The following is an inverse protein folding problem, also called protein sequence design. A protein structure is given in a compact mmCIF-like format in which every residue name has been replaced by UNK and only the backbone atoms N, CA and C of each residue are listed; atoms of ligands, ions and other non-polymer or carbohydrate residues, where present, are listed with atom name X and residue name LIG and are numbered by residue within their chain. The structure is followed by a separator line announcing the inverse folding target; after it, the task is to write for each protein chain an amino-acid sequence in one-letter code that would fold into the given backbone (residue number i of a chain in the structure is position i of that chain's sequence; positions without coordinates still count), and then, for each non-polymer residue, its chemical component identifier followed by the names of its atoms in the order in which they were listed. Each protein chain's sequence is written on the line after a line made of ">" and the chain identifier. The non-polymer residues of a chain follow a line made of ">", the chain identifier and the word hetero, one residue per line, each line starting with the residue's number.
data_IF_853299103664
#
_entry.id   IF_853299103664
#
_cell.length_a   1.000
_cell.length_b   1.000
_cell.length_c   1.000
_cell.angle_alpha   90.00
_cell.angle_beta   90.00
_cell.angle_gamma   90.00
#
_symmetry.space_group_name_H-M   'P 1'
#
loop_
_entity.id
_entity.type
_entity.pdbx_description
1 polymer ?
#
# COMPACT_ATOMS: atom_id res chain seq x y z
N UNK A 1 -4.94 12.45 -1.42
CA UNK A 1 -4.00 11.36 -1.85
C UNK A 1 -4.21 10.47 0.01
N UNK A 2 -3.57 8.96 -0.11
CA UNK A 2 -4.16 8.48 1.16
C UNK A 2 -2.62 7.82 1.13
N UNK A 3 -2.38 7.89 2.61
CA UNK A 3 -0.63 7.12 3.43
C UNK A 3 -1.75 5.84 3.70
N UNK A 4 -1.62 4.89 3.79
CA UNK A 4 -1.62 3.67 4.09
C UNK A 4 -0.79 3.13 4.68
N UNK A 5 0.35 3.24 5.19
CA UNK A 5 2.12 2.89 6.30
C UNK A 5 0.77 2.26 7.08
N UNK A 6 0.26 2.58 7.82
CA UNK A 6 -0.24 2.12 9.37
C UNK A 6 -1.79 1.04 8.66
N UNK A 7 -1.74 0.71 7.69
CA UNK A 7 -3.11 -0.56 7.95
C UNK A 7 -1.90 -1.47 8.23
N UNK A 8 -2.33 -2.01 9.03
CA UNK A 8 -1.79 -3.73 9.21
C UNK A 8 -1.72 -4.49 7.64
N UNK A 9 -0.88 -5.36 7.84
CA UNK A 9 -0.58 -6.46 6.78
C UNK A 9 -1.84 -7.53 6.55
N UNK A 10 -1.64 -8.03 5.47
CA UNK A 10 -2.26 -8.80 5.05
C UNK A 10 -2.63 -10.36 5.52
N UNK A 11 -3.41 -10.93 6.26
CA UNK A 11 -3.63 -11.86 7.10
C UNK A 11 -3.19 -11.60 8.73
N UNK A 12 -2.72 -10.67 8.69
CA UNK A 12 -2.88 -9.89 10.25
C UNK A 12 -3.95 -10.09 11.19
N UNK A 13 -4.04 -10.37 12.43
CA UNK A 13 -4.85 -11.14 13.51
C UNK A 13 -5.81 -9.84 13.71
N UNK A 14 -6.93 -10.30 13.79
CA UNK A 14 -8.41 -9.15 13.91
C UNK A 14 -9.17 -9.51 14.98
N UNK A 15 -9.41 -9.08 16.01
CA UNK A 15 -10.15 -9.29 17.53
C UNK A 15 -10.27 -10.95 17.43
N UNK A 16 -8.88 -11.37 17.34
CA UNK A 16 -8.84 -12.91 17.98
C UNK A 16 -8.53 -13.67 16.66
N UNK A 17 -9.49 -13.67 15.88
CA UNK A 17 -9.34 -14.37 14.45
C UNK A 17 -7.82 -13.83 13.69
N UNK A 18 -7.09 -15.21 13.49
CA UNK A 18 -5.94 -14.65 12.46
C UNK A 18 -6.44 -14.86 11.02
N UNK A 19 -5.71 -14.36 10.22
CA UNK A 19 -5.23 -14.33 8.37
C UNK A 19 -6.31 -13.64 7.92
N UNK A 20 -7.10 -12.86 9.37
CA UNK A 20 -8.39 -11.83 8.69
C UNK A 20 -7.91 -10.90 7.83
N UNK A 21 -7.09 -9.86 8.09
CA UNK A 21 -6.73 -8.12 7.63
C UNK A 21 -6.27 -8.83 6.00
N UNK A 22 -7.08 -7.76 5.20
CA UNK A 22 -7.09 -7.40 3.71
C UNK A 22 -5.75 -7.14 3.38
N UNK A 23 -4.82 -6.56 4.05
CA UNK A 23 -3.84 -5.72 3.99
C UNK A 23 -3.94 -4.28 3.23
N UNK A 24 -2.97 -3.42 2.43
CA UNK A 24 -2.92 -1.84 2.06
C UNK A 24 -3.47 -2.21 0.79
N UNK A 25 -2.79 -3.08 0.11
CA UNK A 25 -3.06 -3.26 -1.69
C UNK A 25 -4.59 -3.55 -1.69
N UNK A 26 -5.63 -4.66 -1.20
CA UNK A 26 -6.81 -4.94 -1.21
C UNK A 26 -7.50 -3.55 -0.95
N UNK A 27 -6.98 -2.38 -0.21
CA UNK A 27 -7.89 -1.38 0.06
C UNK A 27 -7.48 -0.27 -0.99
N UNK A 28 -6.37 -0.19 -1.61
CA UNK A 28 -6.27 -0.02 -3.06
C UNK A 28 -7.48 -0.12 -4.04
N UNK A 29 -7.37 -1.11 -4.41
CA UNK A 29 -8.40 -2.05 -4.97
C UNK A 29 -10.04 -1.20 -4.82
N UNK A 30 -10.45 -1.33 -3.37
CA UNK A 30 -11.57 -0.97 -3.01
C UNK A 30 -12.08 0.47 -3.24
N UNK A 31 -10.70 1.24 -3.05
CA UNK A 31 -10.96 3.07 -3.20
C UNK A 31 -11.15 3.06 -4.49
N UNK A 32 -9.88 2.30 -5.50
CA UNK A 32 -10.20 2.48 -7.06
C UNK A 32 -11.52 2.23 -7.47
N UNK A 33 -12.12 1.43 -6.67
CA UNK A 33 -13.81 0.98 -7.57
C UNK A 33 -14.86 2.20 -7.13
N UNK A 34 -14.49 2.31 -5.75
CA UNK A 34 -15.69 3.39 -4.93
C UNK A 34 -15.29 4.59 -5.63
N UNK A 35 -13.87 5.07 -6.21
CA UNK A 35 -13.48 6.70 -6.98
C UNK A 35 -13.75 6.56 -7.99
N UNK A 36 -14.71 5.30 -8.95
CA UNK A 36 -15.26 5.29 -10.53
C UNK A 36 -16.14 6.13 -10.02
N UNK A 37 -16.63 6.49 -9.56
CA UNK A 37 -17.90 7.74 -9.13
C UNK A 37 -17.55 9.31 -10.04
N UNK A 38 -18.16 9.31 -11.03
CA UNK A 38 -17.94 10.46 -12.30
C UNK A 38 -18.05 11.57 -11.31
N UNK A 39 -17.23 12.35 -10.76
CA UNK A 39 -17.06 13.87 -10.22
C UNK A 39 -17.92 15.04 -11.71
N UNK A 40 -19.35 14.94 -11.85
CA UNK A 40 -19.72 15.96 -12.90
C UNK A 40 -20.25 15.31 -14.15
N UNK A 41 -19.52 13.96 -14.10
CA UNK A 41 -20.19 13.38 -15.39
C UNK A 41 -18.98 13.31 -16.04
N UNK A 42 -18.60 14.14 -16.23
CA UNK A 42 -16.88 14.30 -17.75
C UNK A 42 -15.69 13.59 -16.89
N UNK A 43 -14.94 13.66 -15.86
CA UNK A 43 -13.60 13.58 -15.35
C UNK A 43 -13.53 12.26 -14.04
N UNK A 44 -13.05 11.44 -14.20
CA UNK A 44 -12.70 10.66 -13.31
C UNK A 44 -11.52 11.00 -12.22
N UNK A 45 -11.85 10.99 -10.80
CA UNK A 45 -10.74 11.65 -9.91
C UNK A 45 -9.52 11.07 -10.34
N UNK A 46 -8.28 12.00 -9.69
CA UNK A 46 -7.35 11.09 -9.62
C UNK A 46 -6.81 11.32 -8.53
N UNK A 47 -6.41 9.99 -8.12
CA UNK A 47 -5.88 9.69 -6.44
C UNK A 47 -4.27 9.41 -6.74
N UNK A 48 -3.55 9.67 -5.10
CA UNK A 48 -2.58 8.85 -5.22
C UNK A 48 -2.79 8.09 -3.68
N UNK A 49 -1.75 7.16 -3.73
CA UNK A 49 -2.02 6.01 -2.43
C UNK A 49 -0.08 5.98 -1.95
N UNK A 50 0.53 6.08 -1.32
CA UNK A 50 1.79 5.83 -0.58
C UNK A 50 1.74 4.87 0.49
N UNK A 51 3.11 3.83 1.10
CA UNK A 51 2.92 2.98 1.88
C UNK A 51 4.76 3.64 1.87
N UNK A 52 4.87 3.05 3.26
CA UNK A 52 6.45 2.75 3.47
C UNK A 52 7.14 1.13 2.99
N UNK A 53 8.48 2.42 2.77
CA UNK A 53 9.30 0.66 2.35
C UNK A 53 9.65 -0.07 3.25
N UNK A 54 9.41 -0.02 4.11
CA UNK A 54 9.08 -1.12 5.62
C UNK A 54 7.72 -1.78 5.70
N UNK A 55 7.08 -1.60 5.13
CA UNK A 55 5.89 -2.20 5.61
C UNK A 55 5.84 -3.75 5.02
N UNK A 56 5.32 -4.68 5.98
CA UNK A 56 5.64 -5.93 5.28
C UNK A 56 4.95 -6.16 4.02
N UNK A 57 3.66 -5.78 3.47
CA UNK A 57 3.19 -6.04 1.96
C UNK A 57 3.79 -4.54 1.05
N UNK A 58 4.95 -4.27 1.00
CA UNK A 58 5.37 -3.19 0.09
C UNK A 58 5.50 -3.65 -1.44
N UNK A 59 5.96 -5.15 -1.14
CA UNK A 59 6.14 -5.91 -2.44
C UNK A 59 4.72 -6.12 -3.38
N UNK A 60 3.77 -6.62 -2.41
CA UNK A 60 2.49 -6.82 -3.10
C UNK A 60 1.94 -5.29 -3.48
N UNK A 61 1.96 -4.41 -2.53
CA UNK A 61 1.55 -3.06 -3.01
C UNK A 61 2.33 -2.75 -4.25
N UNK A 62 3.61 -3.19 -4.73
CA UNK A 62 4.20 -2.41 -5.59
C UNK A 62 3.32 -3.47 -7.21
N UNK A 63 3.13 -4.74 -6.74
CA UNK A 63 2.81 -5.76 -7.76
C UNK A 63 1.50 -5.46 -7.80
N UNK A 64 0.78 -4.32 -7.33
CA UNK A 64 -0.84 -4.59 -7.70
C UNK A 64 -0.60 -3.37 -8.98
N UNK A 65 0.15 -2.58 -9.43
CA UNK A 65 0.62 -2.07 -10.75
C UNK A 65 0.79 -3.07 -11.95
N UNK A 66 0.98 -4.55 -11.78
CA UNK A 66 1.56 -5.58 -12.76
C UNK A 66 0.27 -5.73 -13.92
N UNK A 67 -0.94 -5.57 -13.10
CA UNK A 67 -2.23 -4.94 -13.98
C UNK A 67 -2.58 -3.83 -14.42
N UNK A 68 -2.18 -3.38 -15.45
CA UNK A 68 -2.40 -1.91 -16.04
C UNK A 68 -4.10 -1.42 -15.34
N UNK A 69 -4.61 -2.38 -15.59
CA UNK A 69 -6.12 -2.19 -15.23
C UNK A 69 -6.41 -2.12 -14.11
N UNK A 70 -6.02 -2.22 -12.87
CA UNK A 70 -6.12 -2.60 -11.28
C UNK A 70 -6.36 -1.44 -11.05
N UNK A 71 -5.74 0.14 -11.19
CA UNK A 71 -5.86 1.02 -10.34
C UNK A 71 -5.57 2.07 -11.80
N UNK A 72 -7.13 2.26 -12.39
CA UNK A 72 -7.57 2.77 -13.59
C UNK A 72 -7.22 5.00 -13.05
N UNK A 73 -7.21 5.13 -11.96
CA UNK A 73 -7.95 6.55 -11.23
C UNK A 73 -6.70 6.33 -10.05
N UNK A 74 -5.86 5.37 -9.55
CA UNK A 74 -4.56 5.84 -8.59
C UNK A 74 -3.46 5.69 -8.97
N UNK A 75 -2.51 6.64 -8.56
CA UNK A 75 -1.09 6.92 -8.69
C UNK A 75 -0.52 5.72 -7.19
N UNK A 76 0.28 4.79 -7.75
CA UNK A 76 0.89 4.00 -6.29
C UNK A 76 2.61 4.60 -6.11
N UNK A 77 2.31 5.14 -4.65
CA UNK A 77 3.80 5.61 -4.31
C UNK A 77 4.73 4.70 -3.15
N UNK A 78 5.84 4.77 -2.65
CA UNK A 78 6.44 3.93 -1.72
C UNK A 78 7.41 5.32 -1.20
N UNK A 79 6.90 4.93 0.22
CA UNK A 79 7.67 6.36 0.73
C UNK A 79 8.77 5.66 1.29
N UNK A 80 10.37 6.03 0.83
CA UNK A 80 11.62 5.25 1.15
C UNK A 80 12.20 6.66 2.60
N UNK A 81 12.96 5.41 3.36
CA UNK A 81 13.39 6.19 4.45
C UNK A 81 14.94 6.44 3.48
N UNK A 82 15.73 7.13 4.60
CA UNK A 82 17.01 7.51 4.17
C UNK A 82 17.66 6.51 4.82
N UNK A 83 17.31 5.36 5.91
CA UNK A 83 17.99 4.38 6.63
C UNK A 83 18.02 2.76 4.97
N UNK A 84 16.73 3.31 4.64
CA UNK A 84 16.49 2.18 3.23
C UNK A 84 17.73 2.64 2.32
N UNK A 85 17.77 3.82 1.55
CA UNK A 85 18.86 4.28 1.26
C UNK A 85 19.86 3.89 1.31
N UNK A 86 20.63 4.43 2.78
CA UNK A 86 21.35 3.81 3.11
C UNK A 86 22.16 2.07 3.24
N UNK A 87 21.16 1.50 3.54
CA UNK A 87 21.24 0.03 3.08
C UNK A 87 20.82 -0.34 1.48
N UNK A 88 20.60 0.27 0.70
CA UNK A 88 21.09 -0.08 -0.77
C UNK A 88 22.14 0.61 -1.22
N UNK A 89 22.26 1.33 -0.69
CA UNK A 89 24.33 2.07 -1.02
C UNK A 89 25.62 0.86 -0.68
N UNK A 90 25.06 -0.06 0.60
CA UNK A 90 25.73 -0.96 1.02
C UNK A 90 25.45 -2.36 0.98
N UNK A 91 24.76 -2.90 -0.40
CA UNK A 91 24.03 -4.03 -0.45
C UNK A 91 23.43 -4.55 0.78
N UNK A 92 23.04 -4.08 1.18
CA UNK A 92 22.27 -4.37 2.97
C UNK A 92 21.27 -4.64 2.62
N UNK A 93 20.68 -5.54 3.73
CA UNK A 93 19.51 -5.48 4.16
C UNK A 93 18.72 -4.98 4.63
N UNK A 94 17.31 -4.61 4.36
CA UNK A 94 15.97 -3.99 5.15
C UNK A 94 15.08 -4.46 5.94
N UNK A 95 14.45 -4.14 6.81
CA UNK A 95 14.08 -4.79 7.79
C UNK A 95 12.21 -4.57 7.36
N UNK A 96 11.41 -5.06 7.53
CA UNK A 96 10.00 -5.06 7.22
C UNK A 96 9.57 -4.72 8.58
N UNK A 97 8.89 -4.03 8.73
CA UNK A 97 8.14 -3.38 10.23
C UNK A 97 6.34 -3.43 10.42
N UNK A 98 6.13 -4.27 11.04
CA UNK A 98 3.93 -4.22 11.08
C UNK A 98 4.10 -3.08 11.77
N UNK A 99 3.10 -2.22 11.50
CA UNK A 99 2.71 -0.83 11.60
C UNK A 99 1.94 -1.24 13.65
N UNK A 100 1.39 -2.38 13.39
CA UNK A 100 0.56 -3.07 14.33
C UNK A 100 1.38 -3.20 15.83
N UNK A 101 2.71 -4.19 15.48
CA UNK A 101 3.05 -4.73 16.40
C UNK A 101 4.12 -3.90 17.01
N UNK A 102 5.24 -2.86 15.34
CA UNK A 102 6.30 -2.48 15.60
C UNK A 102 7.42 -3.70 15.52
N UNK A 103 7.08 -5.22 15.64
CA UNK A 103 8.24 -5.83 15.15
C UNK A 103 8.51 -6.23 13.55
#
# INVERSE_FOLDING_TARGET
>A
GFNLSGIRPEGDKVNGQQGVACGPARIVEMLSSAANIRQGGIRQGCNSTVIDVSHPDVMKFIRVKSNPNALPNFYTSIAVSDDFMRAVSRDGDHHLINPRTRE
#
